data_IF_143341614781
#
_entry.id   IF_143341614781
#
_cell.length_a   1.000
_cell.length_b   1.000
_cell.length_c   1.000
_cell.angle_alpha   90.00
_cell.angle_beta   90.00
_cell.angle_gamma   90.00
#
_symmetry.space_group_name_H-M   'P 1'
#
loop_
_entity.id
_entity.type
_entity.pdbx_description
1 polymer ?
#
# COMPACT_ATOMS: atom_id res chain seq x y z
N UNK A 1 16.19 2.15 8.87
CA UNK A 1 17.01 2.85 8.30
C UNK A 1 16.91 4.87 8.77
N UNK A 2 18.01 4.95 9.25
CA UNK A 2 17.79 6.40 9.83
C UNK A 2 17.88 7.62 8.59
N UNK A 3 16.81 8.60 8.88
CA UNK A 3 16.10 9.80 7.71
C UNK A 3 17.22 10.99 8.07
N UNK A 4 17.90 11.17 7.21
CA UNK A 4 18.74 12.72 7.77
C UNK A 4 17.35 13.93 7.83
N UNK A 5 16.95 13.93 7.07
CA UNK A 5 16.00 14.96 6.66
C UNK A 5 15.84 14.69 8.74
N UNK A 6 15.08 13.91 9.52
CA UNK A 6 15.08 14.04 10.88
C UNK A 6 16.28 15.10 11.55
N UNK A 7 17.32 14.20 11.36
CA UNK A 7 18.27 14.93 12.28
C UNK A 7 18.64 16.85 11.54
N UNK A 8 18.26 16.80 10.56
CA UNK A 8 18.79 18.52 9.97
C UNK A 8 17.48 19.12 10.70
N UNK A 9 16.40 18.76 10.61
CA UNK A 9 15.01 19.59 10.83
C UNK A 9 15.13 19.52 12.30
N UNK A 10 15.77 18.84 13.18
CA UNK A 10 15.67 18.36 14.65
C UNK A 10 17.28 19.64 15.38
N UNK A 11 18.09 19.86 14.20
CA UNK A 11 19.16 20.48 14.34
C UNK A 11 19.30 22.01 13.94
N UNK A 12 17.66 22.54 13.34
CA UNK A 12 17.84 23.69 12.95
C UNK A 12 17.54 24.34 14.07
N UNK A 13 18.00 25.67 14.09
CA UNK A 13 17.64 27.06 14.69
C UNK A 13 16.51 27.71 13.77
N UNK A 14 15.77 27.25 12.92
CA UNK A 14 14.87 28.37 12.43
C UNK A 14 13.14 27.66 12.87
N UNK A 15 13.76 26.19 13.50
CA UNK A 15 12.54 25.20 13.02
C UNK A 15 12.20 25.02 14.75
N UNK A 16 10.80 25.57 15.03
CA UNK A 16 10.70 25.50 16.38
C UNK A 16 9.42 25.11 16.91
N UNK A 17 8.61 25.27 16.11
CA UNK A 17 7.45 24.61 15.89
C UNK A 17 6.94 24.14 15.03
N UNK A 18 6.42 23.06 14.71
CA UNK A 18 5.50 22.24 13.39
C UNK A 18 4.75 23.03 12.55
N UNK A 19 4.20 24.30 12.99
CA UNK A 19 3.63 25.51 11.76
C UNK A 19 4.69 25.85 10.58
N UNK A 20 5.86 25.74 11.44
CA UNK A 20 7.24 26.87 10.80
C UNK A 20 7.43 25.40 9.81
N UNK A 21 7.42 24.55 10.01
CA UNK A 21 7.24 23.74 8.77
C UNK A 21 6.42 23.73 7.05
N UNK A 22 5.49 24.60 7.46
CA UNK A 22 4.75 24.58 6.42
C UNK A 22 5.34 25.81 5.42
N UNK A 23 6.26 26.80 6.29
CA UNK A 23 6.95 28.36 6.17
C UNK A 23 8.20 28.16 5.33
N UNK A 24 8.35 26.52 5.45
CA UNK A 24 9.97 26.36 4.51
C UNK A 24 9.86 24.85 3.75
N UNK A 25 8.59 24.81 3.90
CA UNK A 25 8.08 23.24 3.01
C UNK A 25 8.97 22.77 1.88
N UNK A 26 8.87 24.05 0.82
CA UNK A 26 10.00 23.90 0.43
C UNK A 26 11.50 23.30 0.02
N UNK A 27 11.92 24.33 1.10
CA UNK A 27 13.37 23.21 1.71
C UNK A 27 13.49 22.12 2.28
N UNK A 28 12.21 22.00 2.70
CA UNK A 28 12.62 21.11 3.96
C UNK A 28 12.02 19.43 2.21
N UNK A 29 11.76 19.51 1.44
CA UNK A 29 11.50 19.10 0.00
C UNK A 29 12.36 18.38 -0.58
N UNK A 30 13.52 19.97 -0.96
CA UNK A 30 14.72 19.26 -1.12
C UNK A 30 15.60 19.01 -0.83
N UNK A 31 15.74 18.96 0.61
CA UNK A 31 16.63 18.18 1.53
C UNK A 31 15.98 16.78 2.09
N UNK A 32 14.25 16.42 2.14
CA UNK A 32 13.98 14.93 2.39
C UNK A 32 14.04 14.46 0.52
N UNK A 33 14.69 14.74 -0.43
CA UNK A 33 14.47 13.96 -2.02
C UNK A 33 15.81 13.01 -1.28
N UNK A 34 16.75 13.32 -0.93
CA UNK A 34 17.76 11.91 -1.09
C UNK A 34 16.76 10.94 -0.10
N UNK A 35 16.74 11.67 1.30
CA UNK A 35 16.19 10.80 1.92
C UNK A 35 14.77 9.28 1.12
N UNK A 36 14.24 9.80 0.40
CA UNK A 36 12.83 9.62 -0.59
C UNK A 36 13.92 8.90 -1.63
N UNK A 37 14.72 9.28 -1.87
CA UNK A 37 15.64 8.21 -3.03
C UNK A 37 16.21 7.07 -2.65
N UNK A 38 16.90 7.72 -1.12
CA UNK A 38 17.23 5.82 -0.76
C UNK A 38 16.30 5.15 -0.19
N UNK A 39 15.25 5.49 0.57
CA UNK A 39 14.36 4.64 0.81
C UNK A 39 13.48 4.28 -0.12
N UNK A 40 12.81 4.74 -1.70
CA UNK A 40 12.71 3.60 -2.49
C UNK A 40 14.15 2.63 -2.72
N UNK A 41 14.90 3.11 -3.01
CA UNK A 41 15.81 1.96 -3.64
C UNK A 41 15.93 1.02 -2.15
N UNK A 42 15.93 0.92 -1.21
CA UNK A 42 16.03 0.20 -0.04
C UNK A 42 15.03 -0.77 0.00
N UNK A 43 13.82 0.01 -0.38
CA UNK A 43 12.15 -0.68 -0.86
C UNK A 43 12.26 -1.43 -1.83
N UNK A 44 13.15 -1.51 -3.15
CA UNK A 44 12.96 -1.78 -4.31
C UNK A 44 11.87 -1.28 -5.17
N UNK A 45 11.29 0.34 -4.42
CA UNK A 45 10.23 0.38 -5.35
C UNK A 45 11.23 1.52 -6.33
N UNK A 46 11.11 0.84 -7.42
CA UNK A 46 11.70 1.84 -9.17
C UNK A 46 11.12 2.76 -9.40
N UNK A 47 11.20 3.88 -10.40
CA UNK A 47 10.43 4.95 -11.05
C UNK A 47 11.35 5.49 -12.05
N UNK A 48 10.51 5.05 -12.99
CA UNK A 48 11.82 5.34 -14.20
C UNK A 48 11.73 6.64 -14.67
N UNK A 49 11.15 7.59 -13.73
CA UNK A 49 11.08 9.41 -13.73
C UNK A 49 11.13 9.55 -12.25
N UNK A 50 12.23 9.05 -11.65
CA UNK A 50 12.13 9.90 -10.34
C UNK A 50 11.77 10.80 -10.22
N UNK A 51 12.74 12.00 -10.63
CA UNK A 51 12.16 13.52 -10.50
C UNK A 51 11.11 13.99 -10.93
N UNK A 52 10.30 14.02 -11.71
CA UNK A 52 9.10 13.65 -12.20
C UNK A 52 7.85 13.64 -11.32
N UNK A 53 8.15 12.40 -11.05
CA UNK A 53 7.75 11.88 -9.64
C UNK A 53 7.40 12.06 -8.60
N UNK A 54 8.93 12.95 -8.08
CA UNK A 54 9.26 13.56 -6.73
C UNK A 54 8.24 15.07 -6.70
N UNK A 55 8.67 15.72 -7.85
CA UNK A 55 8.23 16.77 -7.84
C UNK A 55 6.36 17.19 -7.86
N UNK A 56 6.10 15.69 -8.70
CA UNK A 56 4.42 15.67 -8.90
C UNK A 56 4.25 15.07 -6.99
N UNK A 57 4.58 14.50 -6.47
CA UNK A 57 4.57 14.20 -5.36
C UNK A 57 4.78 15.49 -4.09
N UNK A 58 5.54 16.26 -4.24
CA UNK A 58 5.47 17.39 -3.76
C UNK A 58 4.50 18.66 -4.10
N UNK A 59 3.56 18.99 -4.95
CA UNK A 59 2.88 19.41 -5.10
C UNK A 59 1.53 18.71 -4.88
N UNK A 60 1.33 17.43 -5.03
CA UNK A 60 -0.17 16.86 -4.19
C UNK A 60 0.14 16.66 -2.47
N UNK A 61 1.21 16.73 -1.69
CA UNK A 61 1.87 16.97 -0.54
C UNK A 61 1.34 18.40 0.09
N UNK A 62 1.68 19.26 -0.73
CA UNK A 62 1.19 20.66 -0.38
C UNK A 62 -0.66 20.88 -0.56
N UNK A 63 -1.16 20.48 -1.45
CA UNK A 63 -2.49 20.31 -1.55
C UNK A 63 -2.85 19.37 -0.65
N UNK A 64 -2.39 18.40 0.50
CA UNK A 64 -2.42 17.68 1.20
C UNK A 64 -2.40 18.74 2.80
N UNK A 65 -1.63 19.23 3.00
CA UNK A 65 -1.08 20.32 4.33
C UNK A 65 -1.80 21.72 4.15
N UNK A 66 -1.90 21.89 3.04
CA UNK A 66 -3.41 22.90 2.73
C UNK A 66 -4.61 22.97 3.35
N UNK A 67 -4.99 21.59 3.26
CA UNK A 67 -6.20 20.90 4.13
C UNK A 67 -5.95 20.46 5.35
N UNK A 68 -6.14 22.07 6.03
CA UNK A 68 -5.78 22.04 7.75
C UNK A 68 -6.58 21.13 8.13
N UNK A 69 -7.94 20.72 7.99
CA UNK A 69 -9.22 20.00 8.66
C UNK A 69 -8.42 18.35 8.78
N UNK A 70 -7.62 17.86 7.80
CA UNK A 70 -8.10 16.78 7.98
C UNK A 70 -6.82 16.47 9.15
N UNK A 71 -7.51 14.85 9.86
CA UNK A 71 -7.21 14.24 11.47
C UNK A 71 -5.61 14.01 11.02
N UNK A 72 -5.21 13.54 9.37
CA UNK A 72 -3.76 13.49 9.93
C UNK A 72 -3.23 14.47 9.38
N UNK A 73 -3.00 15.68 9.64
CA UNK A 73 -2.52 16.88 8.95
C UNK A 73 -2.36 18.12 10.31
N UNK A 74 -4.32 18.07 11.13
CA UNK A 74 -3.92 18.60 12.51
C UNK A 74 -2.88 17.68 13.23
N UNK A 75 -3.00 16.39 13.65
CA UNK A 75 -2.11 15.63 14.06
C UNK A 75 -0.64 16.13 13.99
N UNK A 76 -0.27 16.58 13.13
CA UNK A 76 1.03 16.49 12.86
C UNK A 76 1.36 18.19 13.01
N UNK A 77 0.44 19.01 12.54
CA UNK A 77 0.77 20.29 12.67
C UNK A 77 0.59 20.72 14.09
N UNK A 78 -0.22 20.15 15.37
CA UNK A 78 -0.94 20.82 16.27
C UNK A 78 0.02 19.55 17.69
N UNK A 79 0.27 18.57 17.11
CA UNK A 79 1.29 18.12 18.31
C UNK A 79 1.93 16.71 18.02
N UNK A 80 2.78 17.17 16.58
CA UNK A 80 3.94 16.15 16.05
C UNK A 80 4.92 16.86 16.95
N UNK A 81 5.80 15.87 16.85
CA UNK A 81 7.28 16.50 17.41
C UNK A 81 8.27 16.42 16.18
N UNK A 82 8.71 17.14 15.61
CA UNK A 82 9.59 17.64 14.53
C UNK A 82 9.56 16.25 13.53
N UNK A 83 10.67 15.65 14.41
CA UNK A 83 10.88 14.02 13.75
C UNK A 83 10.10 13.14 12.89
N UNK A 84 9.03 13.30 13.99
CA UNK A 84 7.79 12.34 13.72
C UNK A 84 6.73 13.06 11.85
N UNK A 85 6.74 14.28 12.47
CA UNK A 85 6.45 15.41 11.29
C UNK A 85 7.75 14.80 10.02
N UNK A 86 8.95 14.74 10.49
CA UNK A 86 10.04 14.80 9.05
C UNK A 86 9.52 12.94 8.75
N UNK A 87 9.41 12.04 9.64
CA UNK A 87 9.07 10.79 9.44
C UNK A 87 7.50 10.48 8.34
N UNK A 88 6.72 11.31 8.70
CA UNK A 88 5.71 11.59 7.93
C UNK A 88 5.39 11.97 6.72
N UNK A 89 6.22 12.95 6.12
CA UNK A 89 6.57 13.80 5.22
C UNK A 89 7.23 12.84 3.93
N UNK A 90 8.41 11.91 4.74
CA UNK A 90 8.93 11.18 3.92
C UNK A 90 8.36 10.24 3.62
N UNK A 91 7.04 9.79 4.00
CA UNK A 91 6.36 8.60 3.82
C UNK A 91 5.11 9.05 2.83
N UNK A 92 4.40 10.49 3.47
CA UNK A 92 3.76 10.87 2.53
C UNK A 92 4.23 10.96 0.71
N UNK A 93 5.33 11.75 0.63
CA UNK A 93 5.80 11.79 -0.84
C UNK A 93 6.32 11.07 -1.54
N UNK A 94 6.60 9.43 -0.53
CA UNK A 94 6.85 8.09 -1.12
C UNK A 94 5.35 7.57 -1.95
N UNK A 95 4.39 7.57 -0.81
CA UNK A 95 3.20 6.91 -1.03
C UNK A 95 2.75 8.09 -2.28
N UNK A 96 2.44 9.16 -2.69
CA UNK A 96 2.63 9.91 -3.58
C UNK A 96 3.23 9.96 -4.58
N UNK A 97 4.07 9.60 -4.75
CA UNK A 97 5.16 9.08 -5.89
C UNK A 97 4.63 7.74 -6.75
N UNK A 98 4.15 6.79 -5.44
CA UNK A 98 3.66 5.40 -5.83
C UNK A 98 2.66 5.79 -6.51
N UNK A 99 1.17 6.40 -5.60
CA UNK A 99 0.01 6.34 -6.08
C UNK A 99 -0.26 6.83 -7.35
N UNK A 100 1.32 7.74 -7.75
CA UNK A 100 0.95 8.49 -9.07
C UNK A 100 1.53 7.76 -10.02
N UNK A 101 1.96 7.27 -10.05
CA UNK A 101 3.31 5.94 -11.41
C UNK A 101 2.33 4.79 -11.29
N UNK A 102 1.79 4.14 -10.07
CA UNK A 102 0.88 3.18 -10.08
C UNK A 102 -0.26 3.11 -10.29
N UNK A 103 -1.79 3.96 -9.96
CA UNK A 103 -3.05 4.07 -9.36
C UNK A 103 -3.27 4.88 -10.75
N UNK A 104 -4.11 4.81 -11.43
CA UNK A 104 -4.06 5.23 -13.15
C UNK A 104 -5.66 6.34 -12.57
N UNK A 105 -6.55 5.43 -11.99
CA UNK A 105 -7.72 6.18 -10.82
C UNK A 105 -6.61 7.83 -10.16
N UNK A 106 -6.04 7.84 -9.52
CA UNK A 106 -5.08 8.81 -8.80
C UNK A 106 -4.53 9.45 -9.30
N UNK A 107 -4.40 9.32 -10.66
CA UNK A 107 -4.27 10.43 -11.63
C UNK A 107 -5.19 11.55 -11.91
N UNK A 108 -6.21 11.12 -12.11
CA UNK A 108 -7.57 11.63 -12.28
C UNK A 108 -7.84 12.85 -11.15
N UNK A 109 -7.93 12.27 -9.78
CA UNK A 109 -8.54 12.96 -8.59
C UNK A 109 -7.35 13.67 -8.52
N UNK A 110 -6.33 13.81 -8.87
CA UNK A 110 -4.88 15.03 -8.61
C UNK A 110 -4.67 15.61 -9.90
N UNK A 111 -5.60 16.93 -9.86
CA UNK A 111 -5.11 18.04 -10.49
C UNK A 111 -3.76 19.00 -10.96
N UNK A 112 -3.00 18.01 -11.39
CA UNK A 112 -1.54 18.60 -11.41
C UNK A 112 -1.70 19.82 -12.41
N UNK A 113 -2.13 20.62 -13.34
CA UNK A 113 -2.41 20.85 -14.39
C UNK A 113 -1.70 19.92 -15.51
N UNK A 114 -1.51 21.12 -16.71
CA UNK A 114 -1.22 20.47 -18.05
C UNK A 114 0.52 19.80 -18.37
N UNK A 115 0.69 18.99 -17.43
CA UNK A 115 2.03 17.88 -17.35
C UNK A 115 1.94 16.91 -18.05
N UNK A 116 1.60 17.25 -19.38
CA UNK A 116 1.80 15.70 -20.16
C UNK A 116 2.77 14.68 -19.84
N UNK A 117 2.40 13.98 -19.08
CA UNK A 117 2.57 12.34 -18.89
C UNK A 117 2.61 12.00 -20.82
N UNK A 118 4.07 11.72 -21.13
CA UNK A 118 4.13 11.02 -22.79
C UNK A 118 3.65 9.39 -21.77
N UNK A 119 2.52 9.19 -22.42
CA UNK A 119 2.00 7.79 -21.82
C UNK A 119 3.39 7.01 -22.52
N UNK A 120 4.01 6.39 -21.71
CA UNK A 120 4.72 5.22 -21.99
C UNK A 120 5.50 4.76 -21.28
N UNK A 121 5.18 3.82 -20.38
CA UNK A 121 5.37 2.57 -19.61
C UNK A 121 4.96 2.53 -17.87
N UNK A 122 4.08 1.50 -17.87
CA UNK A 122 4.59 0.43 -17.61
C UNK A 122 3.23 -0.44 -17.24
N UNK A 123 3.02 -0.62 -18.56
CA UNK A 123 2.13 -2.11 -18.33
C UNK A 123 3.00 -3.23 -17.91
N UNK A 124 2.34 -3.76 -16.74
CA UNK A 124 1.85 -4.92 -16.10
C UNK A 124 3.40 -5.74 -15.89
N UNK A 125 4.05 -5.49 -14.52
CA UNK A 125 4.77 -6.68 -13.82
C UNK A 125 4.81 -6.54 -12.39
N UNK A 126 4.05 -7.05 -11.71
CA UNK A 126 4.25 -7.92 -10.15
C UNK A 126 5.09 -6.21 -9.07
N UNK A 127 4.56 -5.06 -8.78
CA UNK A 127 4.39 -4.14 -7.75
C UNK A 127 3.62 -4.10 -6.75
N UNK A 128 2.40 -5.00 -6.95
CA UNK A 128 1.39 -5.17 -5.88
C UNK A 128 1.64 -6.55 -4.69
N UNK A 129 3.44 -7.12 -4.46
CA UNK A 129 3.27 -7.55 -3.37
C UNK A 129 4.40 -7.15 -2.44
N UNK A 130 4.42 -5.97 -2.01
CA UNK A 130 5.23 -5.77 -0.90
C UNK A 130 5.27 -4.54 -0.06
N UNK A 131 3.62 -3.68 -0.21
CA UNK A 131 2.55 -2.87 0.70
C UNK A 131 1.96 -3.81 1.99
N UNK A 132 1.31 -4.87 0.71
CA UNK A 132 0.63 -6.11 1.68
C UNK A 132 1.27 -6.17 2.88
N UNK A 133 2.72 -7.03 3.08
CA UNK A 133 3.22 -7.55 4.48
C UNK A 133 3.46 -6.36 5.48
N UNK A 134 3.97 -5.15 5.15
CA UNK A 134 3.83 -4.53 6.41
C UNK A 134 2.93 -4.07 7.10
N UNK A 135 1.95 -4.04 6.13
CA UNK A 135 0.10 -4.03 6.48
C UNK A 135 -0.19 -5.37 7.17
N UNK A 136 0.17 -6.36 6.47
CA UNK A 136 -0.60 -7.80 6.84
C UNK A 136 0.06 -7.80 8.57
N UNK A 137 1.31 -7.59 8.65
CA UNK A 137 2.42 -7.78 9.59
C UNK A 137 1.41 -7.11 11.17
N UNK A 138 1.18 -6.52 10.51
CA UNK A 138 0.27 -4.91 11.49
C UNK A 138 -0.83 -5.20 11.82
N UNK A 139 -1.95 -5.77 11.04
CA UNK A 139 -3.44 -6.59 11.31
C UNK A 139 -3.55 -7.54 11.78
N UNK A 140 -4.30 -7.53 12.39
CA UNK A 140 -4.94 -8.60 13.77
C UNK A 140 -5.27 -9.90 13.34
N UNK A 141 -4.93 -11.14 13.57
CA UNK A 141 -5.43 -12.10 13.34
C UNK A 141 -6.48 -12.12 13.01
N UNK A 142 -7.82 -11.83 13.79
CA UNK A 142 -9.16 -12.01 13.12
C UNK A 142 -9.24 -11.51 11.74
N UNK A 143 -8.71 -10.22 11.77
CA UNK A 143 -8.98 -9.25 9.96
C UNK A 143 -8.24 -10.00 9.17
N UNK A 144 -7.09 -11.06 9.55
CA UNK A 144 -5.97 -11.39 8.29
C UNK A 144 -7.45 -12.56 8.14
N UNK A 145 -7.87 -13.07 9.33
CA UNK A 145 -9.06 -14.21 8.75
C UNK A 145 -10.38 -14.25 7.96
N UNK A 146 -10.89 -12.74 7.97
CA UNK A 146 -11.72 -12.38 8.03
C UNK A 146 -11.65 -11.79 6.05
N UNK A 147 -10.11 -11.06 5.91
CA UNK A 147 -9.97 -10.58 4.20
C UNK A 147 -9.67 -12.10 3.67
N UNK A 148 -8.83 -13.42 4.41
CA UNK A 148 -8.82 -14.17 3.47
C UNK A 148 -9.69 -14.48 3.11
N UNK A 149 -10.89 -15.17 4.39
CA UNK A 149 -12.02 -15.86 3.57
C UNK A 149 -12.74 -15.01 2.55
N UNK A 150 -13.10 -13.58 2.30
CA UNK A 150 -13.56 -13.44 1.31
C UNK A 150 -12.99 -12.98 0.15
N UNK A 151 -11.31 -13.09 0.55
CA UNK A 151 -10.80 -12.92 -1.12
C UNK A 151 -10.53 -14.35 -1.78
N UNK A 152 -10.70 -15.54 -0.94
CA UNK A 152 -11.00 -16.48 -1.13
C UNK A 152 -12.39 -16.94 -2.45
N UNK A 153 -13.63 -16.75 -1.42
CA UNK A 153 -14.94 -17.09 -1.43
C UNK A 153 -15.08 -16.02 -2.92
N UNK A 154 -14.56 -14.95 -3.15
CA UNK A 154 -14.63 -14.03 -4.49
C UNK A 154 -13.71 -14.10 -5.57
N UNK A 155 -12.85 -15.52 -5.68
CA UNK A 155 -11.94 -15.83 -6.31
C UNK A 155 -10.90 -14.96 -7.09
N UNK A 156 -10.81 -14.29 -5.97
CA UNK A 156 -9.02 -13.27 -5.81
C UNK A 156 -7.81 -14.34 -5.87
N UNK A 157 -8.33 -15.06 -4.79
CA UNK A 157 -7.27 -16.37 -4.45
C UNK A 157 -7.05 -17.77 -4.79
N UNK A 158 -6.31 -18.09 -5.38
CA UNK A 158 -6.47 -19.88 -5.60
C UNK A 158 -6.09 -20.60 -4.33
N UNK A 159 -6.50 -22.00 -4.54
CA UNK A 159 -6.11 -22.79 -3.04
C UNK A 159 -4.31 -22.74 -2.81
N UNK A 160 -3.69 -22.56 -3.65
CA UNK A 160 -2.44 -22.71 -3.78
C UNK A 160 -1.48 -21.58 -2.81
N UNK A 161 -2.40 -20.20 -3.37
CA UNK A 161 -2.12 -18.99 -2.98
C UNK A 161 -2.40 -18.80 -1.64
N UNK A 162 -3.89 -19.36 -1.06
CA UNK A 162 -4.49 -18.91 0.10
C UNK A 162 -4.06 -20.46 1.38
N UNK A 163 -3.01 -21.56 0.54
CA UNK A 163 -2.77 -22.33 1.61
C UNK A 163 -1.12 -21.70 1.70
N UNK A 164 -0.48 -20.99 0.91
CA UNK A 164 1.15 -19.67 0.95
C UNK A 164 0.32 -18.88 2.56
N UNK A 165 -0.37 -18.40 1.66
CA UNK A 165 -0.62 -17.17 3.11
C UNK A 165 -1.29 -17.93 4.54
N UNK A 166 -1.64 -19.10 4.91
CA UNK A 166 -1.94 -19.72 6.00
C UNK A 166 -1.19 -20.07 6.44
N UNK A 167 -0.13 -20.66 5.98
CA UNK A 167 1.20 -21.04 5.99
C UNK A 167 2.09 -19.79 6.68
N UNK A 168 2.48 -18.84 5.78
CA UNK A 168 2.78 -17.46 6.47
C UNK A 168 2.26 -16.71 7.66
N UNK A 169 1.39 -17.41 7.60
CA UNK A 169 0.47 -16.23 8.90
C UNK A 169 0.14 -16.95 10.11
N UNK A 170 0.46 -17.99 10.30
CA UNK A 170 0.01 -19.34 10.58
C UNK A 170 -1.55 -19.67 10.87
N UNK A 171 -2.24 -19.25 9.95
CA UNK A 171 -3.41 -19.52 9.96
C UNK A 171 -4.55 -20.73 9.45
N UNK A 172 -5.27 -21.53 9.92
CA UNK A 172 -5.82 -23.04 9.79
C UNK A 172 -6.81 -23.11 8.28
N UNK A 173 -6.37 -23.53 7.50
CA UNK A 173 -6.73 -23.74 6.12
C UNK A 173 -8.10 -24.21 6.08
N UNK A 174 -8.60 -24.85 6.64
CA UNK A 174 -9.90 -25.33 6.59
C UNK A 174 -10.84 -24.29 7.29
N UNK A 175 -10.22 -23.77 8.28
CA UNK A 175 -11.18 -22.68 9.03
C UNK A 175 -11.55 -21.67 7.99
N UNK A 176 -10.64 -21.08 6.62
CA UNK A 176 -10.55 -20.21 5.45
C UNK A 176 -11.26 -20.50 4.36
N UNK A 177 -11.28 -21.87 4.32
CA UNK A 177 -11.93 -22.96 2.71
C UNK A 177 -13.39 -22.44 3.49
N UNK A 178 -13.63 -23.07 4.57
CA UNK A 178 -15.28 -23.72 5.00
C UNK A 178 -15.03 -24.78 4.60
N UNK A 179 -14.26 -26.48 4.39
CA UNK A 179 -14.10 -27.75 3.84
C UNK A 179 -12.60 -27.89 4.03
N UNK A 180 -12.28 -29.52 4.17
CA UNK A 180 -11.08 -30.02 3.31
C UNK A 180 -10.79 -30.06 2.39
N UNK A 181 -9.84 -29.65 1.99
CA UNK A 181 -9.52 -29.42 0.90
C UNK A 181 -8.84 -30.66 -0.17
N UNK A 182 -8.46 -31.57 0.65
CA UNK A 182 -7.71 -32.98 0.57
C UNK A 182 -8.21 -34.39 1.21
N UNK A 183 -9.88 -33.65 1.53
CA UNK A 183 -10.09 -34.41 2.36
C UNK A 183 -10.94 -35.09 0.76
N UNK A 184 -11.23 -36.48 0.77
CA UNK A 184 -11.56 -36.97 -0.86
C UNK A 184 -12.88 -37.12 -1.12
N UNK A 185 -13.76 -36.28 -1.77
CA UNK A 185 -15.43 -36.54 -1.81
C UNK A 185 -15.84 -37.89 -2.03
N UNK A 186 -17.02 -37.84 -1.53
CA UNK A 186 -17.13 -39.46 -1.68
C UNK A 186 -18.04 -39.59 -2.91
N UNK A 187 -17.62 -40.21 -3.93
CA UNK A 187 -18.53 -40.10 -5.25
C UNK A 187 -19.13 -41.26 -5.16
N UNK A 188 -20.78 -41.05 -5.75
CA UNK A 188 -21.84 -42.42 -6.06
C UNK A 188 -22.17 -42.41 -7.65
N UNK A 189 -22.83 -43.22 -7.65
CA UNK A 189 -23.58 -43.23 -9.36
C UNK A 189 -25.10 -43.32 -8.99
N UNK A 190 -25.65 -42.36 -9.52
CA UNK A 190 -27.32 -42.47 -9.61
C UNK A 190 -27.73 -42.59 -11.50
N UNK A 191 -29.21 -42.97 -11.33
CA UNK A 191 -29.53 -43.23 -12.76
C UNK A 191 -30.31 -41.90 -13.12
N UNK A 192 -29.74 -41.38 -14.02
CA UNK A 192 -30.50 -40.13 -14.39
C UNK A 192 -31.96 -40.07 -14.96
N UNK A 193 -32.93 -39.77 -15.38
CA UNK A 193 -34.05 -39.55 -15.59
C UNK A 193 -34.20 -40.26 -17.40
N UNK A 194 -32.95 -40.15 -17.83
CA UNK A 194 -32.80 -40.77 -19.07
C UNK A 194 -32.41 -42.12 -19.36
N UNK A 195 -31.86 -43.03 -18.27
CA UNK A 195 -31.98 -43.89 -17.81
C UNK A 195 -29.77 -43.99 -18.10
N UNK A 196 -29.31 -43.00 -18.08
CA UNK A 196 -28.08 -43.26 -18.55
C UNK A 196 -27.21 -42.69 -16.56
N UNK A 197 -26.04 -43.31 -16.28
CA UNK A 197 -25.25 -43.29 -15.47
C UNK A 197 -24.78 -41.82 -15.08
N UNK A 198 -25.06 -41.21 -13.83
CA UNK A 198 -24.02 -40.45 -13.39
C UNK A 198 -23.59 -40.01 -12.22
N UNK A 199 -22.42 -39.32 -12.20
CA UNK A 199 -21.83 -39.44 -11.45
C UNK A 199 -22.77 -38.09 -10.11
N UNK A 200 -22.26 -38.33 -8.74
CA UNK A 200 -22.91 -37.66 -7.89
C UNK A 200 -22.21 -37.44 -6.64
N UNK A 201 -22.38 -36.53 -6.03
CA UNK A 201 -21.46 -36.39 -4.98
C UNK A 201 -22.52 -36.71 -3.53
N UNK A 202 -21.84 -37.46 -3.00
CA UNK A 202 -22.39 -37.88 -1.66
C UNK A 202 -21.95 -36.97 -0.37
N UNK A 203 -23.02 -36.34 -0.18
CA UNK A 203 -23.10 -35.38 1.29
C UNK A 203 -23.70 -36.02 2.69
#
# INVERSE_FOLDING_TARGET
MQIQLKEILKSSPILHEPEDLLKYIDAIFEIARDDVARIARARKKYFADFDTAYQLSCKATKKTLSKRSLKAVKRILSCGKIEETATWLVSRLLNNMLNLTTNNNYKEYVDLGNITYEDRFFEDQNLNFFETEDFLEKTSRVDLKLGLKVAFSNGTLDLNEAEYLCQKYNLNLTEILGYDPYETPEIGQEKAKSGNLQLTLLF
#
